data_IF_651059421132
#
_entry.id   IF_651059421132
#
_cell.length_a   1.000
_cell.length_b   1.000
_cell.length_c   1.000
_cell.angle_alpha   90.00
_cell.angle_beta   90.00
_cell.angle_gamma   90.00
#
_symmetry.space_group_name_H-M   'P 1'
#
loop_
_entity.id
_entity.type
_entity.pdbx_description
1 polymer ?
#
# COMPACT_ATOMS: atom_id res chain seq x y z
N UNK A 1 46.58 -5.93 -36.81
CA UNK A 1 45.86 -7.05 -36.48
C UNK A 1 46.00 -6.29 -34.96
N UNK A 2 44.15 -5.74 -34.22
CA UNK A 2 44.46 -5.55 -33.29
C UNK A 2 42.81 -6.58 -32.91
N UNK A 3 43.72 -6.61 -31.56
CA UNK A 3 42.85 -8.20 -31.14
C UNK A 3 42.15 -7.04 -29.97
N UNK A 4 40.47 -7.49 -30.30
CA UNK A 4 39.99 -6.83 -29.03
C UNK A 4 39.43 -8.13 -28.01
N UNK A 5 39.66 -8.34 -26.58
CA UNK A 5 39.67 -8.69 -25.57
C UNK A 5 37.85 -8.04 -25.41
N UNK A 6 37.28 -9.35 -25.47
CA UNK A 6 35.91 -9.30 -25.11
C UNK A 6 35.71 -9.44 -23.35
N UNK A 7 35.67 -8.79 -22.69
CA UNK A 7 35.39 -9.32 -20.95
C UNK A 7 34.05 -9.73 -21.17
N UNK A 8 33.79 -10.80 -20.83
CA UNK A 8 32.36 -11.78 -20.35
C UNK A 8 31.79 -11.19 -18.72
N UNK A 9 31.05 -10.22 -18.71
CA UNK A 9 31.06 -10.24 -17.29
C UNK A 9 29.90 -11.52 -16.68
N UNK A 10 30.26 -11.87 -16.33
CA UNK A 10 28.95 -13.13 -15.65
C UNK A 10 28.73 -12.40 -14.30
N UNK A 11 27.27 -12.07 -14.48
CA UNK A 11 26.52 -12.04 -13.96
C UNK A 11 25.92 -12.76 -12.64
N UNK A 12 26.35 -13.19 -11.95
CA UNK A 12 26.06 -14.47 -10.25
C UNK A 12 25.20 -14.03 -10.28
N UNK A 13 23.85 -14.79 -10.62
CA UNK A 13 22.71 -14.54 -9.67
C UNK A 13 22.71 -15.54 -8.53
N UNK A 14 22.29 -14.90 -7.66
CA UNK A 14 22.46 -14.98 -5.94
C UNK A 14 21.48 -15.88 -5.78
N UNK A 15 21.17 -17.33 -5.78
CA UNK A 15 20.18 -17.41 -5.50
C UNK A 15 20.08 -18.00 -3.81
N UNK A 16 19.16 -17.10 -3.71
CA UNK A 16 18.92 -17.43 -1.69
C UNK A 16 18.13 -18.51 -1.95
N UNK A 17 18.84 -19.36 -0.83
CA UNK A 17 18.17 -20.73 -0.32
C UNK A 17 16.61 -19.78 0.91
N UNK A 18 15.42 -19.88 0.31
CA UNK A 18 14.68 -20.18 1.69
C UNK A 18 14.65 -21.10 2.34
N UNK A 19 14.25 -20.55 3.96
CA UNK A 19 13.71 -21.66 4.95
C UNK A 19 12.08 -21.37 5.17
N UNK A 20 11.96 -22.41 5.70
CA UNK A 20 10.66 -22.49 5.84
C UNK A 20 10.45 -21.74 7.49
N UNK A 21 9.92 -21.29 8.01
CA UNK A 21 9.89 -20.64 9.49
C UNK A 21 8.50 -21.38 10.26
N UNK A 22 8.78 -21.05 11.61
CA UNK A 22 8.02 -22.47 12.26
C UNK A 22 6.05 -22.13 11.94
N UNK A 23 6.13 -20.95 12.11
CA UNK A 23 4.75 -20.38 11.41
C UNK A 23 4.69 -20.84 10.12
N UNK A 24 4.93 -21.10 9.15
CA UNK A 24 4.59 -21.87 7.76
C UNK A 24 5.60 -20.36 6.76
N UNK A 25 5.74 -19.31 7.17
CA UNK A 25 6.25 -17.79 6.42
C UNK A 25 7.83 -18.63 5.50
N UNK A 26 7.65 -18.22 4.38
CA UNK A 26 8.89 -18.59 3.75
C UNK A 26 9.63 -17.48 3.73
N UNK A 27 11.16 -17.34 3.94
CA UNK A 27 11.88 -15.74 4.04
C UNK A 27 12.99 -16.33 3.10
N UNK A 28 14.23 -15.13 3.17
CA UNK A 28 15.34 -15.70 2.28
C UNK A 28 16.47 -16.12 3.69
N UNK A 29 16.88 -16.43 3.38
CA UNK A 29 18.56 -16.72 3.95
C UNK A 29 19.21 -16.11 4.85
N UNK A 30 18.90 -16.37 6.40
CA UNK A 30 19.11 -15.47 7.50
C UNK A 30 18.37 -14.39 8.19
N UNK A 31 17.40 -14.62 7.51
CA UNK A 31 15.70 -14.09 7.75
C UNK A 31 14.93 -14.86 8.73
N UNK A 32 14.34 -14.42 9.77
CA UNK A 32 13.24 -15.02 10.70
C UNK A 32 12.42 -14.05 11.08
N UNK A 33 11.40 -14.94 11.32
CA UNK A 33 9.97 -14.56 11.74
C UNK A 33 9.45 -15.02 13.07
N UNK A 34 9.09 -14.08 14.00
CA UNK A 34 8.66 -14.50 15.00
C UNK A 34 7.24 -14.06 15.40
N UNK A 35 5.98 -14.21 16.02
CA UNK A 35 4.56 -13.65 16.50
C UNK A 35 4.84 -12.62 17.19
N UNK A 36 4.46 -11.19 17.33
CA UNK A 36 4.11 -10.59 18.51
C UNK A 36 3.05 -10.15 18.93
N UNK A 37 1.95 -10.82 18.33
CA UNK A 37 0.59 -10.45 18.70
C UNK A 37 -0.52 -11.40 18.01
N UNK A 38 -1.04 -11.87 18.38
CA UNK A 38 -2.56 -12.87 17.60
C UNK A 38 -3.90 -12.44 17.95
N UNK A 39 -4.96 -12.66 17.24
CA UNK A 39 -6.26 -12.62 17.42
C UNK A 39 -6.59 -10.65 17.78
N UNK A 40 -6.19 -10.10 17.03
CA UNK A 40 -6.23 -8.65 17.77
C UNK A 40 -7.43 -8.40 16.43
N UNK A 41 -7.93 -9.26 15.72
CA UNK A 41 -9.24 -9.28 14.86
C UNK A 41 -9.01 -8.22 13.69
N UNK A 42 -9.33 -7.93 13.05
CA UNK A 42 -9.36 -7.01 11.48
C UNK A 42 -8.51 -5.89 11.72
N UNK A 43 -7.31 -5.63 11.57
CA UNK A 43 -6.40 -4.57 11.15
C UNK A 43 -6.13 -4.28 10.23
N UNK A 44 -5.39 -2.86 9.69
CA UNK A 44 -5.09 -2.24 9.08
C UNK A 44 -3.66 -1.73 8.92
N UNK A 45 -2.82 -0.73 8.77
CA UNK A 45 -2.06 -0.49 8.54
C UNK A 45 -1.05 -0.08 10.06
N UNK A 46 0.37 -0.13 10.01
CA UNK A 46 0.81 0.20 11.04
C UNK A 46 1.99 1.31 11.61
N UNK A 47 2.50 1.64 12.77
CA UNK A 47 3.41 2.97 12.89
C UNK A 47 3.87 2.11 14.24
N UNK A 48 5.26 1.89 14.01
CA UNK A 48 6.03 1.90 15.26
C UNK A 48 6.86 2.78 15.72
N UNK A 49 6.61 3.64 17.17
CA UNK A 49 7.31 4.45 18.21
C UNK A 49 8.64 4.08 18.07
N UNK A 50 9.43 5.02 17.76
CA UNK A 50 11.26 4.42 18.87
C UNK A 50 11.60 4.15 19.59
N UNK A 51 10.81 4.08 20.77
CA UNK A 51 10.39 3.06 21.94
C UNK A 51 10.50 1.42 21.33
N UNK A 52 9.76 1.52 19.86
CA UNK A 52 9.27 -0.38 19.95
C UNK A 52 7.91 -0.38 20.15
N UNK A 53 7.04 0.29 20.47
CA UNK A 53 6.14 0.24 20.79
C UNK A 53 5.30 0.13 19.43
N UNK A 54 3.99 -0.51 19.12
CA UNK A 54 3.40 -0.75 17.87
C UNK A 54 1.88 0.21 18.17
N UNK A 55 1.33 0.91 16.74
CA UNK A 55 0.23 1.28 17.01
C UNK A 55 -0.19 0.40 15.72
N UNK A 56 -1.94 0.22 15.51
CA UNK A 56 -2.44 -0.45 14.75
C UNK A 56 -3.85 0.35 14.25
N UNK A 57 -3.98 0.89 13.40
CA UNK A 57 -5.16 1.12 12.76
C UNK A 57 -6.29 0.33 12.32
N UNK A 58 -7.83 0.21 13.00
CA UNK A 58 -8.73 -0.46 13.08
C UNK A 58 -9.72 0.09 11.69
N UNK A 59 -10.34 -0.92 11.30
CA UNK A 59 -11.33 -0.79 10.17
C UNK A 59 -12.41 0.20 10.50
N UNK A 60 -13.66 0.80 9.85
CA UNK A 60 -14.51 1.10 10.42
C UNK A 60 -15.71 0.06 10.85
N UNK A 61 -16.25 0.39 12.18
CA UNK A 61 -17.64 -0.01 12.44
C UNK A 61 -17.06 -1.56 12.83
N UNK A 62 -15.92 -1.52 13.82
CA UNK A 62 -15.55 -2.99 14.72
C UNK A 62 -16.12 -3.06 16.37
N UNK A 63 -17.70 -2.97 16.40
CA UNK A 63 -17.91 -2.54 17.48
C UNK A 63 -17.81 -3.52 18.21
N UNK A 64 -17.27 -5.51 17.64
CA UNK A 64 -16.62 -5.85 18.90
C UNK A 64 -15.18 -6.04 19.61
N UNK A 65 -14.24 -5.19 19.06
CA UNK A 65 -13.04 -4.78 18.75
C UNK A 65 -12.60 -3.58 19.12
N UNK A 66 -13.59 -2.26 19.31
CA UNK A 66 -13.42 -0.78 19.33
C UNK A 66 -13.21 -0.73 18.44
N UNK A 67 -13.41 0.90 17.75
CA UNK A 67 -12.92 1.69 17.01
C UNK A 67 -11.79 2.49 17.41
N UNK A 68 -10.67 2.74 16.67
CA UNK A 68 -9.40 4.03 16.83
C UNK A 68 -8.17 2.77 16.73
N UNK A 69 -7.45 3.20 17.26
CA UNK A 69 -6.51 2.65 17.01
C UNK A 69 -5.78 1.60 18.72
N UNK A 70 -5.08 0.52 18.14
CA UNK A 70 -4.63 -0.47 19.19
C UNK A 70 -3.41 -0.39 19.15
N UNK A 71 -2.35 -0.08 20.57
CA UNK A 71 -1.11 0.38 20.99
C UNK A 71 -1.29 -1.33 21.95
N UNK A 72 0.18 -1.26 21.56
CA UNK A 72 0.77 -2.71 21.90
C UNK A 72 2.15 -2.18 22.61
N UNK A 73 2.60 -2.50 23.98
CA UNK A 73 3.60 -2.78 24.32
C UNK A 73 4.70 -4.00 24.18
N UNK A 74 5.99 -3.92 23.82
CA UNK A 74 6.50 -5.26 23.45
C UNK A 74 7.54 -5.60 24.60
N UNK A 75 7.31 -7.04 25.20
CA UNK A 75 8.57 -7.56 26.34
C UNK A 75 9.83 -7.19 25.27
N UNK A 76 10.61 -8.02 26.17
CA UNK A 76 11.97 -8.03 26.03
C UNK A 76 12.32 -8.70 24.71
N UNK A 77 11.51 -10.17 24.72
CA UNK A 77 11.43 -10.81 23.43
C UNK A 77 10.51 -10.55 22.58
N UNK A 78 9.60 -9.39 22.27
CA UNK A 78 9.27 -8.91 20.79
C UNK A 78 8.03 -9.90 21.34
N UNK A 79 7.10 -10.05 22.34
CA UNK A 79 5.98 -10.15 22.11
C UNK A 79 5.01 -9.24 22.85
N UNK A 80 3.58 -8.84 22.40
CA UNK A 80 3.03 -7.81 23.23
C UNK A 80 2.95 -8.16 24.56
N UNK A 81 2.96 -7.59 25.29
CA UNK A 81 2.45 -8.14 27.02
C UNK A 81 1.18 -7.07 27.32
N UNK A 82 1.77 -6.06 26.88
CA UNK A 82 0.26 -4.99 26.89
C UNK A 82 -0.53 -4.52 25.75
N UNK A 83 -1.78 -4.88 25.80
CA UNK A 83 -2.68 -4.13 24.68
C UNK A 83 -3.53 -3.04 25.04
N UNK A 84 -3.77 -2.24 24.07
CA UNK A 84 -4.61 -0.76 24.79
C UNK A 84 -4.96 -0.77 23.61
N UNK A 85 -6.21 0.14 23.86
CA UNK A 85 -7.03 0.34 22.37
C UNK A 85 -7.23 2.03 23.16
N UNK A 86 -7.19 2.97 22.52
CA UNK A 86 -7.55 4.42 22.10
C UNK A 86 -7.75 5.23 20.82
N UNK A 87 -8.32 6.37 21.38
CA UNK A 87 -8.46 6.92 19.88
C UNK A 87 -9.96 7.06 19.60
N UNK A 88 -11.27 7.57 20.21
CA UNK A 88 -12.32 7.20 19.87
C UNK A 88 -12.72 7.94 18.49
N UNK A 89 -11.95 7.75 17.02
CA UNK A 89 -12.13 8.29 15.86
C UNK A 89 -12.26 6.97 14.99
N UNK A 90 -13.50 7.09 13.99
CA UNK A 90 -13.46 6.19 13.07
C UNK A 90 -12.23 6.17 12.33
N UNK A 91 -11.54 4.38 12.54
CA UNK A 91 -10.31 4.31 11.50
C UNK A 91 -10.40 4.26 10.29
N UNK A 92 -9.35 4.89 9.71
CA UNK A 92 -8.74 4.86 8.34
C UNK A 92 -7.36 3.91 8.21
N UNK A 93 -6.99 4.30 7.11
CA UNK A 93 -5.58 3.23 6.72
C UNK A 93 -4.54 3.77 7.27
N UNK A 94 -4.41 5.32 6.63
CA UNK A 94 -2.90 5.78 7.21
C UNK A 94 -2.72 5.83 8.86
N UNK A 95 -1.36 5.52 9.27
CA UNK A 95 -1.19 6.15 10.89
C UNK A 95 0.63 5.70 10.18
N UNK A 96 1.06 7.53 10.61
CA UNK A 96 2.64 7.54 10.43
C UNK A 96 2.76 8.31 11.98
N UNK A 97 4.34 7.83 12.38
CA UNK A 97 4.69 8.99 13.25
C UNK A 97 5.47 9.85 12.80
N UNK A 98 5.32 11.26 13.37
CA UNK A 98 6.60 12.10 12.65
C UNK A 98 6.81 12.69 13.95
N UNK A 99 7.94 13.22 14.22
CA UNK A 99 8.55 13.89 15.50
C UNK A 99 7.90 13.12 16.96
N UNK A 100 8.12 12.11 16.90
CA UNK A 100 7.02 11.23 18.16
C UNK A 100 5.88 12.04 18.42
N UNK A 101 5.05 11.92 17.59
CA UNK A 101 3.86 12.40 17.16
C UNK A 101 3.05 11.18 16.05
N UNK A 102 1.89 10.83 16.85
CA UNK A 102 1.32 9.72 15.99
C UNK A 102 0.32 10.76 15.26
N UNK A 103 0.22 10.48 13.42
CA UNK A 103 -0.92 10.86 12.92
C UNK A 103 -1.62 9.44 12.36
N UNK A 104 -2.96 9.80 12.62
CA UNK A 104 -3.87 8.96 12.19
C UNK A 104 -5.02 9.47 11.06
N UNK A 105 -5.12 8.77 10.26
CA UNK A 105 -6.17 9.20 9.04
C UNK A 105 -8.00 8.57 9.70
N UNK A 106 -9.02 9.60 9.10
CA UNK A 106 -9.97 8.88 9.04
C UNK A 106 -10.95 9.21 8.27
N UNK A 107 -11.98 8.61 7.62
CA UNK A 107 -12.72 8.54 6.33
C UNK A 107 -12.42 10.39 5.81
N UNK A 108 -12.83 11.37 6.93
CA UNK A 108 -13.33 12.70 6.60
C UNK A 108 -12.17 13.56 7.31
N UNK A 109 -10.84 13.22 8.02
CA UNK A 109 -9.45 13.54 8.45
C UNK A 109 -8.74 13.23 8.64
N UNK A 110 -7.18 13.83 9.38
CA UNK A 110 -6.64 13.28 10.22
C UNK A 110 -6.14 14.05 11.43
N UNK A 111 -6.11 12.92 11.92
CA UNK A 111 -5.71 13.08 13.85
C UNK A 111 -4.48 13.28 14.15
N UNK A 112 -4.10 14.45 15.19
CA UNK A 112 -2.40 13.92 15.64
C UNK A 112 -2.51 13.73 17.20
N UNK A 113 -2.04 12.76 17.43
CA UNK A 113 -1.81 12.38 18.84
C UNK A 113 -0.61 12.77 19.61
N UNK A 114 -0.11 13.41 20.99
CA UNK A 114 0.79 13.59 21.32
C UNK A 114 1.24 12.62 22.76
N UNK A 115 2.42 11.93 22.93
CA UNK A 115 2.76 11.43 23.85
C UNK A 115 3.58 12.28 25.05
N UNK A 116 3.48 11.91 25.72
CA UNK A 116 4.41 12.17 27.02
C UNK A 116 5.15 10.92 27.79
N UNK A 117 6.49 11.20 27.51
CA UNK A 117 6.84 10.36 28.29
C UNK A 117 7.20 8.79 27.32
N UNK A 118 6.86 8.02 28.35
CA UNK A 118 6.88 6.51 27.80
C UNK A 118 5.90 5.64 27.87
N UNK A 119 4.42 6.76 27.85
CA UNK A 119 2.91 6.57 27.96
C UNK A 119 2.62 5.33 26.77
N UNK A 120 2.04 4.55 26.91
CA UNK A 120 1.63 3.72 25.63
C UNK A 120 0.79 4.43 24.99
N UNK A 121 -0.41 4.93 25.51
CA UNK A 121 -1.49 5.47 25.13
C UNK A 121 -1.21 6.96 25.26
N UNK A 122 -1.91 7.97 24.37
CA UNK A 122 -1.68 9.23 24.91
C UNK A 122 -2.97 9.86 25.97
N UNK A 123 -2.31 10.57 26.98
CA UNK A 123 -3.03 10.88 28.27
C UNK A 123 -4.23 12.34 27.42
N UNK A 124 -4.08 12.88 26.68
CA UNK A 124 -4.66 14.27 26.04
C UNK A 124 -5.46 13.58 25.03
N UNK A 125 -6.70 14.45 24.74
CA UNK A 125 -7.39 14.27 23.47
C UNK A 125 -5.91 14.58 22.14
N UNK A 126 -6.73 14.26 20.88
CA UNK A 126 -6.12 14.24 19.44
C UNK A 126 -6.53 15.47 19.24
N UNK A 127 -5.63 16.10 18.63
CA UNK A 127 -5.52 17.27 17.57
C UNK A 127 -6.34 17.07 16.22
N UNK A 128 -7.25 17.78 15.57
CA UNK A 128 -7.76 17.93 13.97
C UNK A 128 -6.75 18.56 13.23
N UNK A 129 -5.80 17.74 12.60
CA UNK A 129 -5.13 18.62 11.93
C UNK A 129 -5.54 18.76 10.53
N UNK A 130 -6.00 18.08 9.74
CA UNK A 130 -7.33 18.08 9.05
C UNK A 130 -8.42 17.43 9.08
N UNK A 131 -9.53 18.37 8.67
CA UNK A 131 -10.97 17.95 8.63
C UNK A 131 -11.42 18.27 7.14
N UNK A 132 -13.26 17.49 7.12
CA UNK A 132 -13.71 18.65 5.92
C UNK A 132 -13.82 17.52 4.51
N UNK A 133 -12.81 16.12 4.84
CA UNK A 133 -12.47 15.75 3.66
C UNK A 133 -13.78 14.40 3.36
N UNK A 134 -14.20 14.70 1.69
CA UNK A 134 -15.01 13.80 1.37
C UNK A 134 -14.75 12.45 1.61
N UNK A 135 -16.10 11.90 2.66
CA UNK A 135 -16.11 10.12 3.55
C UNK A 135 -16.31 9.42 1.50
N UNK A 136 -15.20 8.42 1.93
CA UNK A 136 -15.36 7.46 0.90
C UNK A 136 -16.38 6.66 0.52
N UNK A 137 -16.27 6.49 -0.38
CA UNK A 137 -17.16 5.60 -1.38
C UNK A 137 -18.38 4.65 -0.74
N UNK A 138 -19.68 5.54 -1.48
CA UNK A 138 -20.79 4.71 -0.81
C UNK A 138 -20.83 3.38 -1.28
N UNK A 139 -21.21 2.46 0.06
CA UNK A 139 -21.45 1.01 -0.35
C UNK A 139 -19.99 0.31 0.11
N UNK A 140 -18.82 0.83 0.26
CA UNK A 140 -17.77 0.36 0.97
C UNK A 140 -17.23 0.50 2.44
N UNK A 141 -17.25 -0.59 2.71
CA UNK A 141 -17.08 -0.82 4.38
C UNK A 141 -15.26 -0.29 5.03
N UNK A 142 -15.05 0.31 4.22
CA UNK A 142 -13.86 0.43 4.30
C UNK A 142 -13.34 1.88 3.39
N UNK A 143 -12.73 2.57 3.93
CA UNK A 143 -12.10 3.88 3.68
C UNK A 143 -10.41 4.09 3.28
N UNK A 144 -9.80 4.26 2.09
CA UNK A 144 -8.52 4.36 2.40
C UNK A 144 -8.02 5.83 2.41
N UNK A 145 -7.55 6.05 2.89
CA UNK A 145 -6.85 7.28 3.51
C UNK A 145 -5.20 7.17 3.94
N UNK A 146 -4.42 6.37 2.99
CA UNK A 146 -3.19 6.35 3.25
C UNK A 146 -2.23 8.02 3.55
N UNK A 147 -1.62 7.79 4.41
CA UNK A 147 -0.49 9.29 4.70
C UNK A 147 0.62 8.79 4.59
N UNK A 148 1.12 10.08 3.96
CA UNK A 148 2.73 9.97 4.25
C UNK A 148 3.38 11.49 4.81
N UNK A 149 4.29 11.64 5.76
CA UNK A 149 5.14 12.94 5.73
C UNK A 149 6.63 12.40 5.23
N UNK A 150 7.00 13.96 4.75
CA UNK A 150 8.50 14.10 4.48
C UNK A 150 9.09 14.61 6.02
N UNK A 151 10.27 14.53 5.57
CA UNK A 151 11.35 14.83 6.77
C UNK A 151 11.40 16.96 7.03
N UNK A 152 10.36 17.55 6.14
CA UNK A 152 9.80 18.78 6.51
C UNK A 152 8.85 19.03 7.36
N UNK A 153 7.85 17.93 7.51
CA UNK A 153 5.90 18.28 7.93
C UNK A 153 5.59 18.37 6.83
N UNK A 154 5.39 18.27 5.38
CA UNK A 154 4.66 17.95 4.75
C UNK A 154 3.47 16.77 4.56
N UNK A 155 2.34 16.92 5.17
CA UNK A 155 1.82 15.41 5.46
C UNK A 155 0.93 15.65 4.35
N UNK A 156 1.31 14.21 3.51
CA UNK A 156 0.11 13.99 2.00
C UNK A 156 -0.78 13.27 2.99
N UNK A 157 -1.81 13.20 2.21
CA UNK A 157 -3.20 12.30 2.06
C UNK A 157 -3.88 11.99 0.71
N UNK A 158 -3.84 10.92 0.36
CA UNK A 158 -4.48 10.31 -0.65
C UNK A 158 -6.01 10.07 -0.48
N UNK A 159 -6.94 10.68 -0.92
CA UNK A 159 -8.18 10.62 -1.36
C UNK A 159 -8.72 9.62 -2.77
N UNK A 160 -9.24 8.22 -2.28
CA UNK A 160 -10.08 7.69 -3.59
C UNK A 160 -10.79 8.72 -4.81
N UNK A 161 -11.05 7.83 -5.97
CA UNK A 161 -12.22 8.34 -6.37
C UNK A 161 -13.60 7.97 -5.75
N UNK A 162 -14.71 8.69 -6.19
CA UNK A 162 -15.86 8.42 -5.99
C UNK A 162 -16.50 6.75 -6.26
N UNK A 163 -15.99 6.30 -7.50
CA UNK A 163 -16.49 4.78 -8.04
C UNK A 163 -15.10 4.57 -8.98
N UNK A 164 -15.57 3.24 -9.27
CA UNK A 164 -14.69 1.99 -10.11
C UNK A 164 -14.44 3.28 -11.49
N UNK A 165 -15.40 4.26 -12.10
CA UNK A 165 -15.61 4.28 -13.36
C UNK A 165 -16.25 6.54 -13.14
N UNK A 166 -15.82 7.12 -13.53
CA UNK A 166 -16.32 8.48 -13.81
C UNK A 166 -17.36 8.65 -15.02
N UNK A 167 -18.77 8.07 -14.46
CA UNK A 167 -19.59 7.69 -15.73
C UNK A 167 -21.06 8.53 -15.36
N UNK A 168 -21.57 9.11 -16.66
CA UNK A 168 -23.02 9.53 -16.09
C UNK A 168 -23.64 8.39 -15.42
N UNK A 169 -23.89 7.00 -15.63
CA UNK A 169 -24.58 6.48 -15.28
C UNK A 169 -24.13 5.99 -13.93
N UNK A 170 -24.77 5.83 -12.95
CA UNK A 170 -24.38 5.67 -11.35
C UNK A 170 -24.08 4.16 -11.47
N UNK A 171 -22.44 3.74 -10.68
CA UNK A 171 -22.53 2.46 -10.73
C UNK A 171 -23.11 1.73 -9.66
N UNK A 172 -23.64 0.26 -9.86
CA UNK A 172 -24.41 0.00 -8.96
C UNK A 172 -23.40 -0.72 -7.93
N UNK A 173 -23.72 -1.04 -6.60
CA UNK A 173 -23.16 -1.36 -4.97
C UNK A 173 -22.54 -2.86 -5.64
N UNK A 174 -21.43 -3.30 -4.96
CA UNK A 174 -20.97 -4.59 -5.57
C UNK A 174 -21.98 -5.65 -5.49
N UNK A 175 -21.51 -6.71 -5.95
CA UNK A 175 -23.06 -7.85 -6.30
C UNK A 175 -24.15 -7.24 -6.47
N UNK A 176 -24.59 -6.47 -7.01
CA UNK A 176 -25.57 -5.92 -7.94
C UNK A 176 -25.35 -6.32 -8.90
N UNK A 177 -26.10 -6.56 -10.41
CA UNK A 177 -25.72 -6.18 -11.62
C UNK A 177 -25.46 -5.49 -12.54
N UNK A 178 -24.58 -5.17 -13.09
CA UNK A 178 -23.73 -4.42 -13.92
C UNK A 178 -24.78 -4.06 -15.35
N UNK A 179 -25.06 -2.66 -15.06
CA UNK A 179 -25.85 -1.92 -16.74
C UNK A 179 -25.67 -2.83 -17.88
N UNK A 180 -26.47 -2.96 -18.56
CA UNK A 180 -26.75 -3.72 -20.04
C UNK A 180 -26.31 -3.36 -21.11
N UNK A 181 -26.16 -1.82 -20.83
CA UNK A 181 -25.39 -0.74 -21.99
C UNK A 181 -23.99 -0.06 -21.34
N UNK A 182 -23.56 0.08 -22.23
CA UNK A 182 -21.78 0.63 -21.96
C UNK A 182 -21.82 2.25 -21.48
N UNK A 183 -21.45 2.44 -19.93
CA UNK A 183 -21.54 3.26 -19.26
C UNK A 183 -20.99 4.33 -20.55
N UNK A 184 -21.24 5.92 -19.88
CA UNK A 184 -20.60 7.28 -20.85
C UNK A 184 -19.74 7.59 -19.82
N UNK A 185 -18.61 7.98 -20.17
CA UNK A 185 -17.85 8.93 -19.03
C UNK A 185 -18.22 10.46 -19.02
N UNK A 186 -18.47 10.98 -17.53
CA UNK A 186 -18.65 12.02 -17.76
C UNK A 186 -17.02 13.24 -17.71
N UNK A 187 -17.17 13.89 -19.04
CA UNK A 187 -16.16 15.10 -19.12
C UNK A 187 -16.85 16.24 -18.97
N UNK A 188 -16.26 17.57 -17.78
CA UNK A 188 -15.19 17.06 -16.84
C UNK A 188 -15.44 15.94 -15.64
N UNK A 189 -14.52 14.67 -15.60
CA UNK A 189 -14.99 14.02 -14.46
C UNK A 189 -15.05 14.87 -12.84
N UNK A 190 -15.92 15.07 -12.22
CA UNK A 190 -16.38 16.05 -11.15
C UNK A 190 -14.89 15.46 -9.60
N UNK A 191 -14.82 13.98 -9.68
CA UNK A 191 -13.94 13.86 -8.80
C UNK A 191 -12.47 14.64 -8.57
N UNK A 192 -12.29 14.61 -9.78
CA UNK A 192 -10.72 15.50 -10.34
C UNK A 192 -10.00 16.58 -9.14
N UNK A 193 -10.97 17.27 -8.81
CA UNK A 193 -10.92 18.62 -8.21
C UNK A 193 -11.43 18.12 -6.74
N UNK A 194 -12.03 17.32 -6.38
CA UNK A 194 -13.01 17.21 -5.06
C UNK A 194 -11.81 15.92 -4.53
N UNK A 195 -11.90 14.99 -4.80
CA UNK A 195 -11.02 13.84 -4.86
C UNK A 195 -10.35 13.15 -5.60
N UNK A 196 -10.21 12.28 -6.02
CA UNK A 196 -9.36 11.08 -6.91
C UNK A 196 -7.56 11.57 -7.14
N UNK A 197 -6.87 11.93 -5.95
CA UNK A 197 -5.70 12.70 -6.00
C UNK A 197 -5.27 12.43 -4.20
N UNK A 198 -4.34 13.21 -4.62
CA UNK A 198 -3.10 13.33 -3.58
C UNK A 198 -3.40 15.01 -2.85
N UNK A 199 -3.28 15.41 -1.63
CA UNK A 199 -3.61 16.75 -1.54
C UNK A 199 -2.36 16.50 -0.08
N UNK A 200 -1.62 17.99 -0.30
CA UNK A 200 -0.52 18.09 1.04
C UNK A 200 -1.08 19.29 1.84
N UNK A 201 -0.80 18.90 3.17
CA UNK A 201 -1.09 19.98 4.02
C UNK A 201 -0.08 19.87 5.17
N UNK A 202 0.27 21.12 6.00
CA UNK A 202 0.84 21.06 6.74
C UNK A 202 0.68 20.30 8.47
N UNK A 203 1.42 19.16 8.39
CA UNK A 203 1.32 18.65 9.69
C UNK A 203 1.66 19.40 10.97
N UNK A 204 1.94 20.55 11.44
CA UNK A 204 2.01 20.96 12.88
C UNK A 204 1.03 22.02 12.94
N UNK A 205 -0.15 22.18 11.65
CA UNK A 205 -1.16 23.23 11.47
C UNK A 205 -2.29 22.42 11.91
N UNK A 206 -3.30 22.67 13.43
CA UNK A 206 -4.25 22.35 13.51
C UNK A 206 -5.44 23.24 12.87
N UNK A 207 -6.77 22.09 12.44
CA UNK A 207 -7.47 22.80 11.23
C UNK A 207 -8.16 23.28 10.58
N UNK A 208 -6.69 22.83 9.87
CA UNK A 208 -6.73 23.01 8.50
C UNK A 208 -8.49 22.22 7.59
N UNK A 209 -8.77 22.76 7.02
CA UNK A 209 -10.09 22.75 6.33
C UNK A 209 -9.95 22.27 5.06
N UNK A 210 -9.93 20.88 4.43
CA UNK A 210 -10.69 20.82 2.84
C UNK A 210 -11.37 20.85 2.44
N UNK A 211 -11.29 21.58 0.98
CA UNK A 211 -9.46 21.25 -0.32
C UNK A 211 -8.88 23.14 -0.21
N UNK A 212 -9.79 23.55 1.38
CA UNK A 212 -9.15 25.16 1.05
C UNK A 212 -7.74 25.39 1.16
N UNK A 213 -7.55 24.59 2.42
CA UNK A 213 -6.12 24.73 3.20
C UNK A 213 -5.25 23.83 2.78
N UNK A 214 -5.74 23.24 1.75
CA UNK A 214 -4.99 21.88 1.08
C UNK A 214 -4.28 21.87 0.01
N UNK A 215 -3.35 21.86 -0.47
CA UNK A 215 -2.50 21.91 -1.80
C UNK A 215 -3.18 20.41 -2.67
N UNK A 216 -3.29 20.31 -3.72
CA UNK A 216 -3.54 19.38 -4.88
C UNK A 216 -2.26 18.98 -5.53
N UNK A 217 -1.70 18.00 -4.68
CA UNK A 217 -0.03 17.47 -5.28
C UNK A 217 -0.02 16.60 -6.70
N UNK A 218 -1.33 15.79 -6.64
CA UNK A 218 -1.84 14.71 -7.72
C UNK A 218 -2.66 14.70 -7.78
N UNK A 219 -3.12 14.49 -9.29
CA UNK A 219 -4.60 13.88 -9.37
C UNK A 219 -5.04 12.26 -10.48
N UNK A 220 -6.22 12.26 -10.86
CA UNK A 220 -6.45 11.01 -11.94
C UNK A 220 -5.97 9.46 -10.86
N UNK A 221 -6.26 9.94 -9.50
CA UNK A 221 -6.57 8.43 -8.55
C UNK A 221 -7.53 7.78 -8.67
N UNK A 222 -7.45 6.86 -8.92
CA UNK A 222 -8.49 5.72 -8.71
C UNK A 222 -8.88 4.94 -7.65
N UNK A 223 -8.32 4.88 -7.08
CA UNK A 223 -7.79 4.16 -5.86
C UNK A 223 -6.34 3.84 -4.85
N UNK A 224 -5.87 4.14 -3.77
CA UNK A 224 -4.91 4.13 -3.14
C UNK A 224 -4.73 3.65 -1.87
N UNK A 225 -4.20 2.72 -1.76
CA UNK A 225 -3.77 2.22 -0.26
C UNK A 225 -2.65 2.73 0.09
N UNK A 226 -1.81 2.78 -0.94
CA UNK A 226 -0.10 2.50 -0.24
C UNK A 226 0.45 3.70 -0.42
N UNK A 227 0.82 4.59 0.73
CA UNK A 227 1.72 5.82 0.26
C UNK A 227 2.90 5.66 1.01
N UNK A 228 3.87 6.14 0.58
CA UNK A 228 5.24 6.43 1.55
C UNK A 228 6.20 7.29 0.86
N UNK A 229 6.81 8.32 1.95
CA UNK A 229 8.44 9.12 1.34
C UNK A 229 9.20 7.98 1.23
N UNK A 230 9.81 8.31 0.26
CA UNK A 230 11.68 7.90 0.48
C UNK A 230 12.44 8.61 0.45
N UNK A 231 12.98 8.85 1.65
CA UNK A 231 14.18 9.16 2.07
C UNK A 231 15.44 9.54 1.58
N UNK A 232 15.51 8.41 0.83
CA UNK A 232 16.65 8.04 -0.14
C UNK A 232 16.93 8.88 -1.32
N UNK A 233 15.87 9.28 -1.99
CA UNK A 233 15.97 9.94 -2.57
C UNK A 233 14.77 10.90 -3.18
N UNK A 234 14.31 11.71 -1.55
CA UNK A 234 13.02 12.60 -1.25
C UNK A 234 11.82 12.91 -2.27
N UNK A 235 11.41 11.57 -2.19
CA UNK A 235 10.13 11.88 -3.42
C UNK A 235 9.01 10.93 -2.29
N UNK A 236 7.61 11.34 -2.55
CA UNK A 236 6.74 10.72 -2.52
C UNK A 236 6.96 9.45 -3.00
N UNK A 237 5.87 8.38 -3.05
CA UNK A 237 5.59 6.92 -3.98
C UNK A 237 4.46 6.51 -3.27
N UNK A 238 3.12 5.98 -4.34
CA UNK A 238 2.48 5.52 -3.97
C UNK A 238 1.66 4.43 -5.04
N UNK A 239 1.22 3.41 -4.68
CA UNK A 239 0.12 2.77 -5.59
C UNK A 239 -0.94 2.65 -6.02
N UNK A 240 -1.64 3.10 -7.43
CA UNK A 240 -2.81 3.25 -7.39
C UNK A 240 -3.22 1.76 -8.29
N UNK A 241 -4.33 1.08 -7.21
CA UNK A 241 -5.35 -0.20 -7.90
C UNK A 241 -6.08 0.14 -9.37
N UNK A 242 -5.64 -0.67 -10.22
CA UNK A 242 -5.85 -0.87 -11.26
C UNK A 242 -7.39 -1.03 -11.15
N UNK A 243 -8.01 -0.82 -12.46
CA UNK A 243 -9.98 -0.38 -13.05
C UNK A 243 -10.32 -2.20 -12.85
N UNK A 244 -11.41 -2.19 -12.42
CA UNK A 244 -12.45 -3.75 -12.36
C UNK A 244 -13.17 -3.41 -13.45
N UNK A 245 -13.80 -4.83 -13.57
CA UNK A 245 -15.07 -5.52 -14.24
C UNK A 245 -14.78 -4.67 -15.86
N UNK A 246 -13.57 -4.36 -16.38
CA UNK A 246 -13.74 -3.85 -18.05
C UNK A 246 -13.57 -4.50 -18.74
N UNK A 247 -13.80 -6.19 -18.72
CA UNK A 247 -14.22 -7.08 -19.79
C UNK A 247 -15.71 -7.01 -19.55
N UNK A 248 -16.37 -7.51 -18.27
CA UNK A 248 -17.73 -7.53 -18.05
C UNK A 248 -18.67 -6.23 -18.63
N UNK A 249 -18.63 -5.36 -18.90
CA UNK A 249 -18.64 -3.46 -19.25
C UNK A 249 -18.41 -4.04 -20.91
N UNK A 250 -17.30 -4.23 -21.29
CA UNK A 250 -16.79 -4.22 -22.48
C UNK A 250 -16.00 -5.58 -23.56
N UNK A 251 -17.05 -5.89 -22.88
CA UNK A 251 -16.48 -8.31 -23.71
C UNK A 251 -15.70 -7.65 -25.17
N UNK A 252 -16.15 -6.89 -26.09
CA UNK A 252 -15.30 -6.77 -26.61
C UNK A 252 -15.00 -5.99 -27.18
N UNK A 253 -13.82 -5.51 -26.55
CA UNK A 253 -12.39 -4.22 -26.26
C UNK A 253 -11.45 -5.04 -25.70
N UNK A 254 -11.98 -6.37 -24.37
CA UNK A 254 -11.01 -6.70 -23.27
C UNK A 254 -11.53 -7.87 -23.15
N UNK A 255 -10.48 -9.27 -23.19
CA UNK A 255 -11.10 -10.44 -22.90
C UNK A 255 -10.87 -10.31 -21.42
N UNK A 256 -11.53 -11.97 -20.56
CA UNK A 256 -11.02 -11.88 -19.22
C UNK A 256 -9.66 -11.72 -18.88
N UNK A 257 -8.85 -12.53 -19.68
CA UNK A 257 -7.51 -12.50 -19.26
C UNK A 257 -7.30 -11.07 -19.28
N UNK A 258 -6.89 -10.17 -20.48
CA UNK A 258 -6.66 -8.49 -20.44
C UNK A 258 -7.42 -7.94 -19.39
N UNK A 259 -8.14 -8.24 -18.63
CA UNK A 259 -8.68 -7.78 -17.74
C UNK A 259 -8.34 -8.30 -16.39
N UNK A 260 -7.61 -9.00 -15.87
CA UNK A 260 -6.97 -9.89 -14.99
C UNK A 260 -5.63 -9.01 -14.83
N UNK A 261 -4.99 -8.86 -16.55
CA UNK A 261 -3.99 -8.04 -16.19
C UNK A 261 -3.86 -6.09 -16.60
N UNK A 262 -4.91 -5.78 -16.20
CA UNK A 262 -4.74 -4.43 -15.71
C UNK A 262 -3.71 -3.93 -14.57
N UNK A 263 -3.01 -3.48 -14.64
CA UNK A 263 -1.99 -3.14 -13.63
C UNK A 263 -2.45 -2.65 -12.24
N UNK A 264 -1.87 -2.77 -11.62
CA UNK A 264 -1.21 -1.53 -10.46
C UNK A 264 -0.22 -1.04 -10.65
N UNK A 265 -0.18 0.60 -10.76
CA UNK A 265 0.94 1.14 -11.28
C UNK A 265 1.10 1.81 -9.59
N UNK A 266 2.86 1.78 -9.78
CA UNK A 266 3.77 2.33 -8.51
C UNK A 266 4.26 3.84 -9.42
N UNK A 267 3.64 4.89 -8.95
CA UNK A 267 4.49 5.95 -9.65
C UNK A 267 4.92 7.01 -8.33
N UNK A 268 6.28 7.42 -9.20
CA UNK A 268 6.63 8.57 -8.60
C UNK A 268 6.13 9.98 -8.41
N UNK A 269 5.61 10.15 -7.39
CA UNK A 269 3.96 11.19 -7.19
C UNK A 269 5.21 12.81 -7.03
N UNK A 270 5.34 13.72 -7.89
CA UNK A 270 5.74 15.13 -8.00
C UNK A 270 4.65 15.62 -7.69
N UNK A 271 5.11 17.60 -7.22
CA UNK A 271 3.78 18.22 -7.78
C UNK A 271 3.18 18.07 -9.45
N UNK A 272 1.64 17.75 -9.10
CA UNK A 272 1.22 18.21 -10.44
C UNK A 272 1.54 17.16 -11.53
N UNK A 273 1.37 15.75 -10.71
CA UNK A 273 1.73 14.25 -11.21
C UNK A 273 -0.15 13.74 -11.62
N UNK A 274 -0.67 13.42 -12.85
CA UNK A 274 -1.65 13.19 -13.21
C UNK A 274 -1.34 11.54 -13.61
N UNK A 275 -2.35 10.63 -12.56
CA UNK A 275 -2.61 9.34 -12.60
C UNK A 275 -2.51 9.09 -13.76
N UNK A 276 -4.02 9.27 -14.44
CA UNK A 276 -4.57 9.51 -15.78
C UNK A 276 -6.53 8.70 -15.57
N UNK A 277 -6.71 8.62 -14.60
CA UNK A 277 -7.68 7.93 -13.94
C UNK A 277 -8.90 8.98 -14.21
N UNK A 278 -9.69 9.32 -15.10
CA UNK A 278 -11.08 8.45 -15.55
C UNK A 278 -10.32 7.80 -16.83
N UNK A 279 -9.71 8.83 -17.31
CA UNK A 279 -9.78 8.88 -19.11
C UNK A 279 -8.71 7.84 -19.62
N UNK A 280 -7.79 7.39 -18.71
CA UNK A 280 -7.19 6.27 -18.97
C UNK A 280 -6.45 5.04 -18.15
N UNK A 281 -6.25 3.78 -19.08
CA UNK A 281 -6.08 2.73 -17.54
C UNK A 281 -4.66 2.00 -18.07
N UNK A 282 -3.83 1.47 -17.41
CA UNK A 282 -2.62 1.05 -17.45
C UNK A 282 -2.50 -0.74 -18.41
N UNK A 283 -2.54 -0.73 -19.30
CA UNK A 283 -2.58 -2.22 -19.98
C UNK A 283 -1.14 -3.24 -19.56
N UNK A 284 -0.97 -3.91 -18.46
CA UNK A 284 0.22 -4.80 -17.87
C UNK A 284 0.68 -5.93 -18.62
N UNK A 285 -0.35 -6.27 -19.88
CA UNK A 285 0.00 -7.45 -20.68
C UNK A 285 0.23 -6.93 -22.36
N UNK A 286 0.38 -5.62 -22.72
CA UNK A 286 0.69 -4.68 -23.25
C UNK A 286 2.26 -4.02 -23.45
N UNK A 287 1.95 -3.49 -21.96
CA UNK A 287 3.09 -2.42 -21.08
C UNK A 287 2.49 -0.98 -21.58
N UNK A 288 1.42 -0.66 -21.81
CA UNK A 288 1.35 0.81 -22.77
C UNK A 288 -0.46 1.17 -21.65
N UNK A 289 -0.57 2.63 -21.87
CA UNK A 289 -1.69 3.62 -20.79
C UNK A 289 -2.07 3.20 -22.35
N UNK A 290 -3.91 3.31 -22.48
CA UNK A 290 -4.99 2.91 -23.44
C UNK A 290 -6.19 4.46 -22.56
N UNK A 291 -6.55 4.33 -23.72
CA UNK A 291 -8.11 5.61 -23.72
C UNK A 291 -9.22 4.67 -23.03
N UNK A 292 -9.85 4.68 -21.98
CA UNK A 292 -10.69 4.22 -21.44
C UNK A 292 -12.28 4.06 -22.31
N UNK A 293 -12.65 2.98 -22.25
CA UNK A 293 -13.86 2.53 -23.68
C UNK A 293 -14.60 3.35 -22.88
N UNK A 294 -15.06 4.23 -21.86
CA UNK A 294 -16.19 5.12 -21.49
C UNK A 294 -15.72 6.58 -22.25
N UNK A 295 -14.53 6.89 -22.45
CA UNK A 295 -14.02 7.95 -23.02
C UNK A 295 -13.60 7.83 -24.57
N UNK A 296 -13.99 6.34 -25.58
CA UNK A 296 -14.05 6.52 -26.64
C UNK A 296 -12.53 5.62 -26.89
N UNK A 297 -12.22 5.17 -25.55
CA UNK A 297 -10.80 4.37 -26.17
C UNK A 297 -11.30 2.63 -27.07
N UNK A 298 -10.53 1.74 -27.70
CA UNK A 298 -10.51 0.84 -28.47
C UNK A 298 -10.30 -0.48 -28.49
N UNK A 299 -9.45 -0.27 -26.87
CA UNK A 299 -8.62 -1.42 -26.58
C UNK A 299 -7.53 -1.22 -27.60
N UNK A 300 -6.76 -0.05 -27.97
CA UNK A 300 -5.78 -0.01 -28.69
C UNK A 300 -5.19 1.91 -28.73
N UNK A 301 -6.36 2.29 -28.47
CA UNK A 301 -6.20 3.35 -28.50
C UNK A 301 -5.27 4.40 -27.11
N UNK A 302 -3.91 4.62 -27.74
CA UNK A 302 -3.01 5.64 -26.28
C UNK A 302 -3.46 7.14 -26.02
N UNK A 303 -3.06 7.75 -24.89
CA UNK A 303 -3.53 9.07 -24.92
C UNK A 303 -2.01 9.65 -25.87
N UNK A 304 -1.85 10.87 -25.71
CA UNK A 304 -0.81 11.67 -26.27
C UNK A 304 -0.07 11.19 -25.52
N UNK A 305 1.50 11.46 -25.97
CA UNK A 305 2.48 10.55 -25.22
C UNK A 305 2.73 12.22 -23.93
N UNK A 306 3.46 11.60 -22.89
CA UNK A 306 3.49 12.66 -21.67
C UNK A 306 2.32 13.19 -21.33
N UNK A 307 1.36 13.38 -21.75
CA UNK A 307 0.02 13.41 -20.89
C UNK A 307 -0.01 13.09 -19.62
N UNK A 308 0.10 11.54 -18.98
CA UNK A 308 0.00 11.13 -17.83
C UNK A 308 1.30 11.02 -16.89
N UNK A 309 0.96 10.72 -16.36
CA UNK A 309 2.61 10.19 -15.32
C UNK A 309 2.95 8.67 -15.95
N UNK A 310 3.64 8.43 -16.43
CA UNK A 310 4.62 7.07 -16.34
C UNK A 310 4.77 6.01 -15.67
N UNK A 311 4.05 5.07 -14.44
CA UNK A 311 4.15 4.53 -13.45
C UNK A 311 6.04 3.86 -13.71
N UNK A 312 6.82 3.84 -12.03
CA UNK A 312 7.54 3.44 -12.21
C UNK A 312 8.42 1.92 -12.12
N UNK A 313 6.93 1.28 -11.76
CA UNK A 313 6.60 -0.30 -11.41
C UNK A 313 5.66 -0.32 -12.10
N UNK A 314 4.82 -1.17 -12.60
CA UNK A 314 3.52 -1.90 -12.90
C UNK A 314 3.59 -3.50 -11.93
N UNK A 315 2.29 -3.91 -11.23
CA UNK A 315 2.31 -5.12 -11.00
C UNK A 315 1.20 -5.41 -11.94
N UNK A 316 1.73 -6.70 -12.52
CA UNK A 316 0.75 -7.79 -13.72
C UNK A 316 -0.01 -8.64 -12.95
N UNK A 317 0.49 -9.34 -11.67
CA UNK A 317 -0.20 -10.31 -11.37
C UNK A 317 -1.48 -10.19 -10.68
N UNK A 318 -2.03 -10.72 -11.73
CA UNK A 318 -3.93 -11.00 -11.61
C UNK A 318 -4.26 -10.59 -10.23
N UNK A 319 -4.21 -9.17 -9.96
CA UNK A 319 -4.79 -8.53 -9.34
C UNK A 319 -4.40 -8.51 -7.63
N UNK A 320 -2.79 -8.37 -7.43
CA UNK A 320 -2.07 -8.93 -6.12
C UNK A 320 -2.88 -7.89 -5.29
N UNK A 321 -3.60 -6.94 -5.21
CA UNK A 321 -3.68 -5.91 -4.56
C UNK A 321 -2.79 -5.09 -3.74
N UNK A 322 -2.03 -4.54 -4.29
CA UNK A 322 -1.04 -3.75 -3.25
C UNK A 322 -1.15 -2.97 -1.98
N UNK A 323 -1.54 -3.21 -0.44
CA UNK A 323 -2.23 -2.42 0.36
C UNK A 323 -1.45 -1.66 1.12
N UNK A 324 -0.05 -1.96 0.99
CA UNK A 324 0.70 -0.66 1.93
C UNK A 324 2.14 -0.64 1.29
N UNK A 325 3.03 0.37 1.56
CA UNK A 325 4.34 0.56 1.00
C UNK A 325 5.32 0.89 1.70
N UNK A 326 6.71 0.61 1.91
CA UNK A 326 7.29 1.20 3.22
C UNK A 326 8.70 1.09 2.36
N UNK A 327 9.63 2.13 2.37
CA UNK A 327 10.64 2.25 2.03
C UNK A 327 11.49 2.23 2.90
N UNK A 328 12.60 0.76 2.95
CA UNK A 328 13.51 0.79 4.42
C UNK A 328 14.20 1.85 4.53
N UNK A 329 14.35 2.42 5.33
CA UNK A 329 15.64 3.33 5.64
C UNK A 329 16.56 2.55 7.46
N UNK A 330 16.36 1.48 7.30
CA UNK A 330 16.90 0.76 8.47
C UNK A 330 18.43 0.38 7.58
N UNK A 331 19.48 -0.08 8.68
CA UNK A 331 20.73 -0.61 8.49
C UNK A 331 20.63 -2.33 8.70
N UNK A 332 19.70 -2.81 9.58
CA UNK A 332 19.72 -4.14 9.50
C UNK A 332 19.65 -4.95 8.94
N UNK A 333 19.75 -4.86 7.98
CA UNK A 333 19.18 -5.85 6.64
C UNK A 333 20.37 -5.75 5.60
N UNK A 334 20.48 -6.75 5.06
CA UNK A 334 21.67 -6.42 4.25
C UNK A 334 21.46 -5.28 3.40
N UNK A 335 22.86 -5.38 2.40
CA UNK A 335 22.80 -3.75 1.71
C UNK A 335 21.97 -4.23 0.63
N UNK A 336 21.56 -5.25 0.21
CA UNK A 336 20.76 -5.57 -0.91
C UNK A 336 19.20 -4.54 -0.66
N UNK A 337 18.67 -4.63 0.32
CA UNK A 337 17.16 -4.24 0.99
C UNK A 337 17.50 -2.68 1.22
N UNK A 338 18.79 -2.42 1.09
CA UNK A 338 18.73 -0.51 1.64
C UNK A 338 17.97 0.37 0.52
N UNK A 339 17.45 0.92 0.93
CA UNK A 339 16.59 1.97 0.07
C UNK A 339 16.15 1.83 -0.92
N UNK A 340 15.80 0.30 -0.89
CA UNK A 340 14.55 -0.31 -1.28
C UNK A 340 13.36 0.28 -0.47
N UNK A 341 11.95 -0.45 -1.40
CA UNK A 341 10.69 -0.40 -1.03
C UNK A 341 10.21 -2.22 -1.04
N UNK A 342 9.59 -2.34 0.36
CA UNK A 342 8.65 -3.46 0.67
C UNK A 342 7.09 -3.52 0.12
N UNK A 343 6.79 -4.15 -0.80
CA UNK A 343 5.73 -3.74 -0.82
C UNK A 343 4.56 -5.06 0.03
N UNK A 344 3.30 -4.78 0.68
CA UNK A 344 2.75 -5.60 1.15
C UNK A 344 1.47 -6.33 -0.68
N UNK A 345 1.12 -7.31 -0.90
CA UNK A 345 0.23 -7.85 -1.71
C UNK A 345 -0.53 -8.71 -1.03
N UNK A 346 -1.97 -8.07 -0.41
CA UNK A 346 -2.95 -8.94 0.18
C UNK A 346 -3.44 -9.60 -0.28
N UNK A 347 -3.64 -10.00 -1.99
CA UNK A 347 -4.08 -11.22 -3.00
C UNK A 347 -5.70 -10.98 -2.92
N UNK A 348 -6.20 -10.98 -3.92
CA UNK A 348 -7.49 -10.86 -4.12
C UNK A 348 -7.96 -12.22 -4.61
N UNK A 349 -9.42 -12.79 -3.46
CA UNK A 349 -9.39 -14.17 -3.87
C UNK A 349 -8.82 -15.10 -3.93
N UNK A 350 -9.01 -15.78 -5.29
CA UNK A 350 -8.30 -16.74 -5.71
C UNK A 350 -7.24 -16.70 -6.99
N UNK A 351 -6.53 -15.59 -6.47
CA UNK A 351 -5.75 -14.99 -7.50
C UNK A 351 -3.92 -14.88 -7.18
N UNK A 352 -3.24 -14.20 -7.44
CA UNK A 352 -2.15 -13.88 -6.79
C UNK A 352 -2.49 -12.93 -5.38
N UNK A 353 -1.06 -12.73 -5.17
CA UNK A 353 -0.72 -11.83 -3.77
C UNK A 353 -0.41 -12.98 -2.52
N UNK A 354 -0.91 -12.57 -1.37
CA UNK A 354 -0.56 -12.95 0.13
C UNK A 354 0.90 -13.23 0.32
N UNK A 355 1.97 -12.43 -0.39
CA UNK A 355 3.12 -12.35 -0.10
C UNK A 355 3.65 -10.94 -0.12
N UNK A 356 4.81 -10.83 0.75
CA UNK A 356 5.26 -9.02 0.83
C UNK A 356 6.64 -9.23 -0.53
N UNK A 357 6.51 -8.15 -1.67
CA UNK A 357 7.66 -8.48 -2.51
C UNK A 357 8.86 -7.22 -1.94
N UNK A 358 9.73 -7.32 -1.84
CA UNK A 358 11.04 -6.23 -2.50
C UNK A 358 10.99 -5.59 -3.58
N UNK A 359 11.24 -3.94 -3.30
CA UNK A 359 11.73 -3.78 -4.78
C UNK A 359 12.89 -2.80 -4.70
N UNK A 360 14.18 -3.37 -5.57
CA UNK A 360 15.18 -2.87 -5.60
C UNK A 360 15.22 -1.42 -6.40
N UNK A 361 15.89 -0.08 -4.95
CA UNK A 361 15.60 1.49 -5.73
C UNK A 361 17.30 1.78 -6.57
N UNK A 362 17.55 1.91 -7.58
CA UNK A 362 18.77 2.84 -7.73
C UNK A 362 18.83 4.11 -7.17
N UNK A 363 20.24 4.82 -7.32
CA UNK A 363 19.88 6.15 -6.87
C UNK A 363 19.83 7.39 -7.44
N UNK A 364 19.07 6.86 -8.86
CA UNK A 364 17.76 7.99 -9.59
C UNK A 364 16.55 7.30 -9.55
N UNK A 365 15.88 6.90 -8.40
CA UNK A 365 14.94 6.57 -8.26
C UNK A 365 14.01 5.51 -8.82
N UNK A 366 14.97 4.72 -10.37
CA UNK A 366 14.41 3.56 -10.56
C UNK A 366 14.41 2.58 -10.22
N UNK A 367 13.42 2.24 -9.98
CA UNK A 367 12.78 0.47 -9.48
C UNK A 367 13.19 -0.48 -10.79
N UNK A 368 13.87 -1.14 -9.91
CA UNK A 368 14.11 -2.97 -10.71
C UNK A 368 13.28 -3.74 -10.28
N UNK A 369 13.18 -4.99 -10.93
CA UNK A 369 11.85 -5.94 -10.89
C UNK A 369 11.67 -6.53 -9.35
N UNK A 370 10.40 -6.66 -8.89
CA UNK A 370 10.28 -7.23 -7.40
C UNK A 370 10.24 -8.92 -7.31
N UNK A 371 11.11 -8.91 -5.88
CA UNK A 371 10.92 -10.06 -6.00
C UNK A 371 10.38 -10.61 -4.85
N UNK A 372 10.13 -11.90 -4.29
CA UNK A 372 9.62 -12.23 -3.08
C UNK A 372 10.34 -12.53 -1.76
N UNK A 373 9.80 -11.52 -0.83
CA UNK A 373 10.44 -11.40 0.43
C UNK A 373 10.20 -12.34 1.49
N UNK A 374 8.93 -12.47 1.77
CA UNK A 374 7.81 -12.90 2.59
C UNK A 374 7.05 -13.85 2.15
N UNK A 375 6.77 -14.84 1.91
CA UNK A 375 5.67 -15.83 1.57
C UNK A 375 5.02 -16.71 2.48
N UNK A 376 4.23 -17.68 2.39
CA UNK A 376 3.02 -18.34 3.36
C UNK A 376 1.93 -18.02 3.79
N UNK A 377 1.82 -16.74 3.92
CA UNK A 377 0.63 -16.01 5.01
C UNK A 377 -0.74 -16.81 4.21
N UNK A 378 -1.07 -17.64 3.15
CA UNK A 378 -2.03 -18.09 2.76
C UNK A 378 -2.10 -19.54 3.32
N UNK A 379 -0.76 -20.38 3.23
CA UNK A 379 -0.99 -21.42 3.65
C UNK A 379 -1.76 -22.29 2.95
N UNK A 380 -1.56 -22.16 1.99
CA UNK A 380 -1.85 -22.96 0.56
C UNK A 380 -1.04 -22.08 -0.92
N UNK A 381 -0.65 -22.97 -1.77
CA UNK A 381 0.30 -22.43 -3.10
C UNK A 381 -0.81 -21.51 -3.66
N UNK A 382 -0.62 -20.17 -4.15
CA UNK A 382 -1.28 -19.64 -4.89
C UNK A 382 -1.54 -19.74 -6.13
N UNK A 383 -1.00 -20.47 -6.60
CA UNK A 383 -1.00 -20.79 -8.25
C UNK A 383 -1.71 -22.24 -8.01
N UNK A 384 -2.22 -22.94 -7.14
CA UNK A 384 -3.37 -24.09 -7.40
C UNK A 384 -4.04 -23.80 -7.90
N UNK A 385 -4.69 -24.75 -8.65
CA UNK A 385 -6.08 -24.68 -9.10
C UNK A 385 -7.29 -24.98 -8.39
N UNK A 386 -7.41 -25.46 -7.11
CA UNK A 386 -8.12 -25.38 -5.82
C UNK A 386 -7.34 -25.16 -4.63
N UNK A 387 -8.05 -23.94 -4.27
CA UNK A 387 -7.70 -23.34 -3.01
C UNK A 387 -9.13 -23.15 -1.89
N UNK A 388 -8.52 -22.92 -0.82
CA UNK A 388 -9.39 -22.95 0.73
C UNK A 388 -9.28 -21.19 0.59
N UNK A 389 -10.06 -20.97 1.78
CA UNK A 389 -9.84 -19.23 2.43
C UNK A 389 -8.29 -19.74 2.98
N UNK A 390 -7.76 -18.05 2.19
CA UNK A 390 -6.33 -17.95 2.89
C UNK A 390 -6.41 -17.86 4.28
N UNK A 391 -5.09 -18.56 4.94
CA UNK A 391 -5.01 -18.52 6.12
C UNK A 391 -4.83 -17.00 6.92
N UNK A 392 -3.80 -16.50 6.48
CA UNK A 392 -3.92 -15.07 6.52
C UNK A 392 -3.38 -14.27 5.22
N UNK A 393 -3.91 -12.87 5.20
CA UNK A 393 -3.88 -12.16 4.54
C UNK A 393 -2.92 -10.59 4.86
N UNK A 394 -1.18 -10.54 4.29
CA UNK A 394 -1.09 -9.33 4.77
C UNK A 394 -1.83 -8.45 4.73
N UNK A 395 -1.41 -7.27 5.11
CA UNK A 395 -2.23 -5.81 5.10
C UNK A 395 -1.42 -4.74 5.65
N UNK A 396 -0.84 -4.50 6.31
CA UNK A 396 0.31 -3.17 6.90
C UNK A 396 1.60 -4.00 7.29
N UNK A 397 2.62 -3.15 6.60
CA UNK A 397 3.71 -3.27 7.04
C UNK A 397 4.60 -1.99 7.60
N UNK A 398 5.77 -2.03 8.47
CA UNK A 398 6.54 -1.14 9.13
C UNK A 398 7.49 -1.34 9.65
N UNK A 399 8.71 -0.58 9.92
CA UNK A 399 10.29 -0.59 10.29
C UNK A 399 9.84 -0.17 11.47
N UNK A 400 10.67 -1.03 12.51
CA UNK A 400 11.52 -1.26 14.00
C UNK A 400 12.20 -0.10 14.06
N UNK A 401 12.50 0.20 15.19
CA UNK A 401 13.79 1.06 15.88
C UNK A 401 15.53 0.27 15.72
N UNK A 402 14.58 -0.83 15.85
CA UNK A 402 15.89 -1.92 15.31
C UNK A 402 16.15 -2.02 13.95
N UNK A 403 15.56 -2.05 13.04
CA UNK A 403 15.48 -2.52 11.79
C UNK A 403 14.63 -3.67 11.47
N UNK A 404 14.56 -3.88 12.55
CA UNK A 404 13.35 -5.72 11.97
C UNK A 404 11.92 -4.46 11.08
N UNK A 405 11.28 -5.69 10.44
CA UNK A 405 9.88 -5.41 9.54
C UNK A 405 8.88 -6.12 10.51
N UNK A 406 7.87 -5.32 10.88
CA UNK A 406 6.58 -5.53 10.96
C UNK A 406 5.51 -6.04 10.34
N UNK A 407 5.07 -7.03 10.16
CA UNK A 407 3.60 -7.21 9.09
C UNK A 407 2.80 -7.82 9.61
N UNK A 408 1.00 -6.95 9.31
CA UNK A 408 0.27 -7.08 9.95
C UNK A 408 -0.86 -8.23 8.60
N UNK A 409 -1.74 -9.04 9.98
CA UNK A 409 -3.01 -9.38 9.21
C UNK A 409 -3.98 -8.97 9.02
N UNK A 410 -5.12 -9.18 7.95
CA UNK A 410 -6.36 -7.98 8.02
C UNK A 410 -7.29 -8.70 8.11
N UNK A 411 -7.80 -9.97 9.24
CA UNK A 411 -8.44 -10.97 9.21
C UNK A 411 -8.58 -11.67 10.82
N UNK A 412 -7.43 -11.76 11.36
CA UNK A 412 -7.15 -12.21 12.46
C UNK A 412 -6.40 -11.54 13.34
N UNK A 413 -5.84 -10.41 12.55
CA UNK A 413 -4.81 -9.59 13.36
C UNK A 413 -3.83 -9.77 13.93
N UNK A 414 -3.08 -11.09 13.38
CA UNK A 414 -1.88 -11.63 13.43
C UNK A 414 -0.20 -10.51 13.00
N UNK A 415 -0.08 -10.30 14.14
CA UNK A 415 1.76 -9.84 13.31
C UNK A 415 2.94 -10.52 13.52
N UNK A 416 3.31 -10.38 12.59
CA UNK A 416 5.18 -10.79 12.57
C UNK A 416 5.81 -9.84 12.31
N UNK A 417 7.03 -10.08 13.63
CA UNK A 417 8.26 -9.77 13.26
C UNK A 417 9.26 -9.73 12.93
N UNK A 418 9.92 -9.71 11.06
CA UNK A 418 10.58 -10.31 10.62
C UNK A 418 12.20 -9.43 10.94
N UNK A 419 13.19 -10.45 11.24
CA UNK A 419 14.51 -9.65 11.94
C UNK A 419 15.58 -10.52 10.85
N UNK A 420 16.32 -10.21 10.71
CA UNK A 420 18.00 -10.54 9.88
C UNK A 420 18.76 -10.50 11.21
N UNK A 421 19.12 -12.18 11.04
CA UNK A 421 20.40 -13.11 12.52
C UNK A 421 21.34 -12.99 11.88
N UNK A 422 22.06 -13.18 10.26
CA UNK A 422 22.99 -13.70 9.74
C UNK A 422 22.83 -15.19 9.29
N UNK A 423 23.20 -15.32 8.46
CA UNK A 423 23.99 -16.73 7.81
C UNK A 423 24.28 -17.54 8.74
N UNK A 424 23.36 -18.93 9.12
CA UNK A 424 23.92 -19.45 9.68
C UNK A 424 25.04 -20.44 8.89
N UNK A 425 26.41 -20.76 9.39
CA UNK A 425 27.54 -21.31 8.70
C UNK A 425 26.89 -22.33 9.03
N UNK A 426 26.63 -23.56 8.63
CA UNK A 426 26.49 -24.94 9.08
C UNK A 426 28.16 -25.10 8.71
N UNK A 427 28.40 -25.21 10.16
CA UNK A 427 29.95 -26.44 10.11
C UNK A 427 29.36 -27.58 9.43
N UNK A 428 29.30 -27.99 8.86
CA UNK A 428 29.59 -29.33 8.71
C UNK A 428 31.04 -30.22 9.52
N UNK A 429 30.51 -30.80 10.22
CA UNK A 429 31.31 -31.32 10.92
C UNK A 429 31.54 -32.82 10.33
#
# INVERSE_FOLDING_TARGET
MKTLVAALILSSAVVFSAAEEPDGLTLPSGFHASVVADGLGPIRHMAVRGNGDIYVSTPLNQEAHGSGIIALHLDGQHHADQIQHFGSIDGGTGIRFYRDRLYASTPTGVYRFTFHGSELVPSSDPEVIVDGMPASHPGFNRVNRPIALDAKGDLFVALDASANLCTVQTQPPPGKPLPTTPPVGLTPCPDLGARAGVWRFDASKVGQKFPSAGEQWATGIRDIDSLDWSAADGHLYGIMHGRDNTHRLWPDLVSADEDDQIADEMHRITKLTDFGWPYTYFDGARNVRLISPEYGGDGKKSPPAGKYSTPVLEFHSRRSAPLDLLFYSGNAFPRAYRGGAFVVLHGTGNKSGYDVVFVPFDRNGKAGSPTVFADGFAGFDPSAATRGPARYRPIGIAEGPDGSLYVADSQKGRIWRIAYQGETTSTLR
#
